data_IF_886614646357
#
_entry.id   IF_886614646357
#
_cell.length_a   1.000
_cell.length_b   1.000
_cell.length_c   1.000
_cell.angle_alpha   90.00
_cell.angle_beta   90.00
_cell.angle_gamma   90.00
#
_symmetry.space_group_name_H-M   'P 1'
#
loop_
_entity.id
_entity.type
_entity.pdbx_description
1 polymer ?
#
# COMPACT_ATOMS: atom_id res chain seq x y z
N UNK A 1 25.21 7.25 17.49
CA UNK A 1 24.87 7.13 16.31
C UNK A 1 24.40 5.63 16.49
N UNK A 2 22.69 5.53 16.27
CA UNK A 2 22.33 3.90 16.36
C UNK A 2 22.42 3.32 15.04
N UNK A 3 22.90 1.75 15.18
CA UNK A 3 23.14 1.11 13.90
C UNK A 3 21.87 0.00 14.09
N UNK A 4 21.30 0.14 15.02
CA UNK A 4 20.04 -1.21 15.09
C UNK A 4 19.03 -0.26 15.54
N UNK A 5 17.95 -1.22 15.37
CA UNK A 5 16.18 -1.41 15.60
C UNK A 5 16.45 -1.64 17.20
N UNK A 6 15.73 -0.32 17.63
CA UNK A 6 15.39 -1.03 18.95
C UNK A 6 14.49 -1.79 19.78
N UNK A 7 13.36 -2.15 18.57
CA UNK A 7 12.72 -2.93 18.86
C UNK A 7 13.03 -4.55 18.73
N UNK A 8 14.30 -4.86 17.50
CA UNK A 8 14.13 -5.59 16.73
C UNK A 8 15.59 -6.41 17.07
N UNK A 9 16.56 -5.50 17.48
CA UNK A 9 18.04 -5.50 16.97
C UNK A 9 18.41 -5.92 15.19
N UNK A 10 17.84 -5.70 14.35
CA UNK A 10 17.84 -5.57 13.33
C UNK A 10 18.86 -4.19 12.60
N UNK A 11 19.55 -4.82 11.70
CA UNK A 11 20.56 -3.65 11.05
C UNK A 11 19.02 -2.82 10.82
N UNK A 12 19.49 -1.23 10.81
CA UNK A 12 19.08 -0.54 9.99
C UNK A 12 19.97 -0.03 8.85
N UNK A 13 19.49 -0.02 7.45
CA UNK A 13 20.30 -0.23 6.40
C UNK A 13 20.42 1.57 5.57
N UNK A 14 20.51 1.51 4.81
CA UNK A 14 21.05 2.75 4.03
C UNK A 14 22.30 3.80 4.85
N UNK A 15 22.44 5.03 4.44
CA UNK A 15 23.71 6.04 4.76
C UNK A 15 22.75 6.86 5.28
N UNK A 16 21.30 7.39 5.80
CA UNK A 16 20.35 8.09 6.29
C UNK A 16 19.84 9.50 5.26
N UNK A 17 20.88 9.33 3.92
CA UNK A 17 20.64 10.06 2.66
C UNK A 17 20.63 11.84 3.34
N UNK A 18 19.43 12.54 2.60
CA UNK A 18 19.84 13.96 3.16
C UNK A 18 19.94 14.41 4.47
N UNK A 19 19.54 13.32 5.62
CA UNK A 19 19.91 13.79 6.94
C UNK A 19 20.98 13.53 7.51
N UNK A 20 22.57 13.03 6.36
CA UNK A 20 23.61 12.17 7.11
C UNK A 20 23.63 11.09 8.57
N UNK A 21 22.76 10.85 8.75
CA UNK A 21 22.50 10.23 9.81
C UNK A 21 22.77 8.75 9.87
N UNK A 22 23.51 8.53 8.64
CA UNK A 22 24.47 7.32 8.17
C UNK A 22 24.05 5.74 8.70
N UNK A 23 22.53 5.96 8.76
CA UNK A 23 21.86 5.09 8.96
C UNK A 23 19.86 4.93 8.19
N UNK A 24 19.39 4.31 7.72
CA UNK A 24 18.00 4.45 7.26
C UNK A 24 17.99 4.92 5.41
N UNK A 25 16.86 4.29 4.97
CA UNK A 25 16.71 4.17 3.68
C UNK A 25 15.15 5.02 3.71
N UNK A 26 14.08 4.78 5.06
CA UNK A 26 13.37 5.03 5.11
C UNK A 26 13.21 5.49 6.03
N UNK A 27 12.61 7.07 6.48
CA UNK A 27 12.67 7.68 7.19
C UNK A 27 11.36 8.80 7.27
N UNK A 28 11.12 9.24 8.57
CA UNK A 28 9.81 9.69 8.85
C UNK A 28 10.04 10.99 9.78
N UNK A 29 9.50 12.45 9.40
CA UNK A 29 9.86 13.23 10.61
C UNK A 29 8.28 14.35 10.58
N UNK A 30 8.29 15.06 11.39
CA UNK A 30 7.50 15.81 11.87
C UNK A 30 8.33 17.05 12.08
N UNK A 31 7.57 18.12 11.21
CA UNK A 31 8.40 19.90 10.83
C UNK A 31 7.62 20.20 12.47
N UNK A 32 6.73 20.14 12.74
CA UNK A 32 5.73 20.42 13.92
C UNK A 32 6.53 19.83 15.53
N UNK A 33 6.86 18.85 15.53
CA UNK A 33 7.14 18.33 16.71
C UNK A 33 8.43 18.18 16.79
N UNK A 34 9.32 18.27 15.32
CA UNK A 34 10.51 18.12 15.60
C UNK A 34 10.97 16.84 15.90
N UNK A 35 10.77 15.78 15.53
CA UNK A 35 10.78 14.83 15.37
C UNK A 35 11.32 14.03 14.01
N UNK A 36 11.90 13.12 14.21
CA UNK A 36 12.95 12.16 13.38
C UNK A 36 12.87 10.71 13.10
N UNK A 37 12.42 10.00 12.15
CA UNK A 37 12.60 8.24 12.84
C UNK A 37 13.13 8.10 11.90
N UNK A 38 13.49 6.98 12.10
CA UNK A 38 14.39 5.58 10.86
C UNK A 38 13.64 4.51 11.00
N UNK A 39 12.76 3.83 9.95
CA UNK A 39 11.75 2.77 9.74
C UNK A 39 12.50 1.73 10.13
N UNK A 40 12.55 0.89 10.62
CA UNK A 40 13.00 -0.30 10.61
C UNK A 40 12.54 -1.24 9.15
N UNK A 41 13.36 -1.96 8.51
CA UNK A 41 13.39 -2.37 6.89
C UNK A 41 12.32 -4.17 7.43
N UNK A 42 12.94 -4.76 8.66
CA UNK A 42 12.95 -6.00 9.00
C UNK A 42 11.26 -5.75 9.72
N UNK A 43 11.61 -5.14 10.56
CA UNK A 43 9.94 -5.48 11.69
C UNK A 43 8.93 -3.68 11.61
N UNK A 44 9.50 -3.14 10.35
CA UNK A 44 8.42 -1.80 10.41
C UNK A 44 8.32 -0.69 11.71
N UNK A 45 9.02 -0.72 12.72
CA UNK A 45 8.83 0.06 13.85
C UNK A 45 9.94 1.19 13.45
N UNK A 46 9.19 2.50 14.05
CA UNK A 46 9.52 3.69 13.89
C UNK A 46 10.42 3.83 14.58
N UNK A 47 11.91 4.34 15.01
CA UNK A 47 13.24 3.98 15.65
C UNK A 47 13.54 5.60 15.91
N UNK A 48 13.13 6.43 16.94
CA UNK A 48 13.45 7.91 17.02
C UNK A 48 14.90 8.17 17.24
N UNK A 49 15.05 9.32 16.42
CA UNK A 49 16.60 9.49 16.18
C UNK A 49 16.76 10.20 16.89
N UNK A 50 18.02 10.21 17.57
CA UNK A 50 18.86 10.84 19.07
C UNK A 50 18.49 12.31 18.24
N UNK A 51 18.84 13.17 19.96
CA UNK A 51 17.90 14.66 19.78
C UNK A 51 19.05 15.72 18.63
N UNK A 52 20.56 15.07 18.75
CA UNK A 52 21.54 15.95 18.65
C UNK A 52 21.50 16.42 16.74
N UNK A 53 21.34 17.82 16.88
CA UNK A 53 21.43 18.27 15.77
C UNK A 53 20.22 18.21 14.34
N UNK A 54 18.37 17.82 15.22
CA UNK A 54 17.51 17.12 14.20
C UNK A 54 17.10 18.28 13.80
N UNK A 55 17.38 19.45 13.58
CA UNK A 55 16.26 20.39 13.33
C UNK A 55 16.98 20.59 11.71
N UNK A 56 17.84 20.82 11.78
CA UNK A 56 18.71 20.82 10.50
C UNK A 56 18.74 19.93 9.22
N UNK A 57 18.68 18.30 10.08
CA UNK A 57 18.57 17.65 9.19
C UNK A 57 16.87 17.02 8.91
N UNK A 58 16.08 17.79 9.50
CA UNK A 58 14.32 17.58 9.60
C UNK A 58 13.98 18.80 7.85
N UNK A 59 14.93 20.22 8.20
CA UNK A 59 15.23 20.91 7.13
C UNK A 59 15.43 20.10 5.94
N UNK A 60 16.91 18.85 6.07
CA UNK A 60 17.02 18.79 4.87
C UNK A 60 16.14 17.90 4.10
N UNK A 61 15.17 17.11 5.19
CA UNK A 61 14.13 16.51 4.70
C UNK A 61 13.06 16.58 3.90
N UNK A 62 13.03 18.01 4.53
CA UNK A 62 11.77 18.94 3.97
C UNK A 62 11.56 19.48 2.94
N UNK A 63 12.80 19.87 2.54
CA UNK A 63 13.17 19.79 1.27
C UNK A 63 13.59 18.65 0.22
N UNK A 64 14.27 17.86 0.42
CA UNK A 64 14.18 16.80 0.30
C UNK A 64 12.57 15.85 -0.53
N UNK A 65 12.02 16.08 0.36
CA UNK A 65 9.87 15.98 0.44
C UNK A 65 9.19 16.75 -0.45
N UNK A 66 10.30 18.20 -0.63
CA UNK A 66 9.92 19.18 -1.59
C UNK A 66 9.77 18.61 -3.37
N UNK A 67 10.56 18.24 -3.34
CA UNK A 67 11.53 18.09 -4.61
C UNK A 67 11.22 16.59 -5.14
N UNK A 68 10.42 15.40 -4.32
CA UNK A 68 10.22 14.32 -3.84
C UNK A 68 8.77 14.19 -4.45
N UNK A 69 8.78 13.30 -4.66
CA UNK A 69 7.27 12.45 -5.53
C UNK A 69 6.31 11.79 -4.04
N UNK A 70 5.02 12.60 -4.16
CA UNK A 70 4.31 12.35 -3.22
C UNK A 70 3.27 10.77 -4.10
N UNK A 71 3.82 9.74 -3.19
CA UNK A 71 3.04 8.30 -3.40
C UNK A 71 2.20 7.87 -2.97
N UNK A 72 1.43 8.88 -1.55
CA UNK A 72 0.37 8.68 -1.08
C UNK A 72 0.31 9.53 0.27
N UNK A 73 -0.95 10.34 0.15
CA UNK A 73 -1.44 11.56 1.38
C UNK A 73 -2.74 10.76 2.07
N UNK A 74 -2.80 11.22 3.33
CA UNK A 74 -3.84 11.37 3.98
C UNK A 74 -3.72 12.51 4.53
N UNK A 75 -5.17 12.67 6.07
CA UNK A 75 -5.23 14.12 6.69
C UNK A 75 -3.33 14.24 7.48
N UNK A 76 -2.98 13.32 7.79
CA UNK A 76 -2.48 13.36 8.63
C UNK A 76 -0.80 12.95 8.26
N UNK A 77 -0.23 12.09 7.21
CA UNK A 77 0.78 11.41 6.70
C UNK A 77 1.02 11.37 5.42
N UNK A 78 2.07 11.66 4.84
CA UNK A 78 2.17 11.87 3.70
C UNK A 78 3.78 10.77 2.97
N UNK A 79 3.17 9.41 2.31
CA UNK A 79 4.45 8.95 1.93
C UNK A 79 4.95 9.69 0.46
N UNK A 80 6.62 10.25 0.70
CA UNK A 80 7.38 10.66 -0.39
C UNK A 80 7.94 10.06 -0.84
N UNK A 81 8.50 9.75 -2.29
CA UNK A 81 10.14 9.17 -2.66
C UNK A 81 10.74 10.15 -3.20
N UNK A 82 12.04 9.97 -2.53
CA UNK A 82 12.81 11.13 -3.12
C UNK A 82 14.32 10.11 -3.27
N UNK A 83 15.28 9.72 -4.66
CA UNK A 83 16.31 9.33 -4.63
C UNK A 83 16.44 7.91 -4.55
N UNK A 84 15.85 7.50 -4.29
CA UNK A 84 15.73 5.88 -3.74
C UNK A 84 15.52 5.95 -2.28
N UNK A 85 14.88 6.57 -1.42
CA UNK A 85 14.50 7.24 -0.24
C UNK A 85 13.12 6.74 0.01
N UNK A 86 12.48 6.43 1.01
CA UNK A 86 11.04 6.60 1.48
C UNK A 86 10.56 7.25 2.37
N UNK A 87 10.60 9.03 1.94
CA UNK A 87 10.37 10.18 3.22
C UNK A 87 8.86 10.01 3.73
N UNK A 88 8.53 9.99 4.91
CA UNK A 88 6.97 9.64 5.25
C UNK A 88 7.49 10.84 6.27
N UNK A 89 6.47 12.27 5.94
CA UNK A 89 6.36 13.67 6.43
C UNK A 89 4.89 13.73 6.81
N UNK A 90 4.96 13.72 8.37
CA UNK A 90 4.25 13.89 9.42
C UNK A 90 3.34 15.29 9.16
N UNK A 91 2.32 15.21 9.40
CA UNK A 91 1.47 16.96 9.79
C UNK A 91 0.85 16.82 8.43
N UNK A 92 -0.49 18.41 8.58
CA UNK A 92 -1.25 18.08 7.26
C UNK A 92 -0.32 18.68 5.65
N UNK A 93 -0.47 17.56 4.82
CA UNK A 93 -0.13 17.70 3.69
C UNK A 93 -0.24 19.06 3.07
N UNK A 94 1.16 19.62 2.12
CA UNK A 94 0.46 20.69 1.08
C UNK A 94 0.03 19.99 -0.17
N UNK A 95 -1.05 19.92 -0.62
CA UNK A 95 -1.71 19.43 -1.33
C UNK A 95 -0.85 19.37 -3.03
N UNK A 96 -0.22 18.17 -3.48
CA UNK A 96 0.42 18.06 -4.33
C UNK A 96 0.11 16.65 -5.26
N UNK A 97 0.19 16.81 -6.79
CA UNK A 97 0.55 16.22 -7.90
C UNK A 97 0.69 14.54 -7.71
N UNK A 98 0.59 13.92 -7.76
CA UNK A 98 1.15 12.62 -8.27
C UNK A 98 1.70 12.13 -9.47
N UNK A 99 3.04 11.49 -9.39
CA UNK A 99 3.49 10.58 -10.67
C UNK A 99 3.96 9.44 -10.52
N UNK A 100 3.39 8.26 -11.51
CA UNK A 100 3.88 7.51 -12.07
C UNK A 100 4.82 6.53 -12.20
N UNK A 101 6.30 5.97 -11.35
CA UNK A 101 7.14 5.70 -11.31
C UNK A 101 7.04 4.26 -10.57
N UNK A 102 6.32 4.72 -9.57
CA UNK A 102 5.62 3.20 -8.59
C UNK A 102 5.60 1.75 -9.07
N UNK A 103 4.73 1.71 -10.22
CA UNK A 103 4.02 0.75 -10.56
C UNK A 103 4.67 -0.63 -11.80
N UNK A 104 5.66 0.60 -12.49
CA UNK A 104 6.55 -0.13 -13.26
C UNK A 104 7.06 -1.64 -12.35
N UNK A 105 7.89 -1.74 -11.30
CA UNK A 105 8.44 -2.60 -10.76
C UNK A 105 7.68 -3.77 -9.76
N UNK A 106 6.53 -2.84 -9.65
CA UNK A 106 5.15 -3.77 -8.62
C UNK A 106 5.11 -4.99 -9.82
N UNK A 107 4.67 -4.31 -10.77
CA UNK A 107 4.06 -5.31 -12.22
C UNK A 107 4.71 -6.36 -12.45
N UNK A 108 5.96 -6.02 -12.42
CA UNK A 108 7.01 -6.55 -13.16
C UNK A 108 7.74 -8.15 -11.92
N UNK A 109 7.47 -7.61 -10.67
CA UNK A 109 7.78 -8.99 -9.49
C UNK A 109 6.34 -9.76 -9.88
N UNK A 110 4.97 -8.95 -10.01
CA UNK A 110 3.65 -10.10 -10.27
C UNK A 110 3.87 -10.79 -11.36
N UNK A 111 4.64 -10.23 -13.05
CA UNK A 111 4.36 -10.99 -13.96
C UNK A 111 5.85 -12.03 -13.21
N UNK A 112 6.89 -11.54 -13.08
CA UNK A 112 7.85 -12.53 -12.33
C UNK A 112 7.08 -13.99 -11.47
N UNK A 113 6.53 -13.47 -10.43
CA UNK A 113 5.74 -14.64 -9.90
C UNK A 113 4.79 -15.58 -10.49
N UNK A 114 4.56 -14.81 -11.84
CA UNK A 114 3.26 -15.60 -12.19
C UNK A 114 4.48 -16.64 -13.50
N UNK A 115 5.22 -15.83 -13.54
CA UNK A 115 6.14 -16.67 -14.31
C UNK A 115 6.75 -17.77 -14.06
N UNK A 116 7.19 -17.69 -12.41
CA UNK A 116 7.31 -18.81 -11.48
C UNK A 116 6.74 -20.44 -11.77
N UNK A 117 5.64 -19.59 -11.56
CA UNK A 117 4.20 -20.92 -11.89
C UNK A 117 4.45 -21.47 -13.21
N UNK A 118 4.18 -20.35 -14.00
CA UNK A 118 3.50 -21.24 -15.70
C UNK A 118 5.08 -21.52 -16.32
N UNK A 119 6.12 -21.08 -15.93
CA UNK A 119 7.25 -21.53 -16.77
C UNK A 119 7.30 -23.27 -16.63
N UNK A 120 7.47 -23.86 -15.12
CA UNK A 120 7.70 -25.27 -15.02
C UNK A 120 6.47 -25.99 -15.72
N UNK A 121 5.09 -25.59 -15.09
CA UNK A 121 4.43 -26.08 -15.43
C UNK A 121 4.03 -26.40 -17.05
N UNK A 122 4.29 -24.96 -18.02
CA UNK A 122 4.45 -25.29 -19.49
C UNK A 122 5.56 -26.34 -19.65
N UNK A 123 6.57 -25.95 -19.35
CA UNK A 123 7.77 -27.25 -19.58
C UNK A 123 7.63 -28.47 -19.20
N UNK A 124 6.67 -29.08 -18.10
CA UNK A 124 5.99 -30.29 -17.85
C UNK A 124 5.03 -30.96 -18.53
N UNK A 125 4.25 -29.86 -19.09
CA UNK A 125 2.94 -30.18 -20.25
C UNK A 125 3.99 -30.04 -21.25
N UNK A 126 4.72 -29.52 -21.85
CA UNK A 126 5.36 -29.80 -23.33
C UNK A 126 6.25 -31.12 -23.53
N UNK A 127 6.70 -31.47 -21.97
CA UNK A 127 7.20 -32.71 -21.53
C UNK A 127 6.73 -34.15 -21.77
N UNK A 128 5.56 -33.84 -20.71
CA UNK A 128 3.88 -34.49 -21.16
C UNK A 128 3.77 -35.43 -22.31
N UNK A 129 4.00 -34.10 -23.19
CA UNK A 129 3.47 -34.09 -24.58
C UNK A 129 4.35 -34.62 -25.32
N UNK A 130 5.76 -34.28 -25.53
CA UNK A 130 6.83 -35.14 -26.57
C UNK A 130 6.57 -36.52 -26.12
N UNK A 131 6.00 -37.11 -24.65
CA UNK A 131 6.49 -38.61 -24.27
C UNK A 131 5.06 -39.05 -24.97
N UNK A 132 4.18 -38.49 -24.82
CA UNK A 132 2.75 -39.04 -25.44
C UNK A 132 2.65 -38.98 -26.98
N UNK A 133 3.12 -38.30 -27.93
CA UNK A 133 3.42 -38.85 -29.16
C UNK A 133 3.91 -39.46 -29.78
N UNK A 134 5.09 -39.94 -28.77
CA UNK A 134 6.35 -41.55 -29.26
C UNK A 134 4.98 -42.48 -29.95
N UNK A 135 3.84 -42.19 -29.39
CA UNK A 135 2.68 -43.49 -29.68
C UNK A 135 1.48 -43.46 -30.31
N UNK A 136 1.35 -42.12 -30.89
CA UNK A 136 0.14 -42.28 -31.45
C UNK A 136 0.40 -41.57 -32.68
N UNK A 137 1.03 -40.92 -33.29
CA UNK A 137 0.97 -39.99 -34.88
C UNK A 137 0.71 -39.14 -34.69
N UNK A 138 0.22 -38.17 -33.73
CA UNK A 138 -0.39 -36.96 -34.16
C UNK A 138 0.65 -35.66 -33.79
N UNK A 139 -0.03 -34.85 -34.58
CA UNK A 139 0.43 -33.56 -34.82
C UNK A 139 1.57 -32.29 -33.84
N UNK A 140 2.40 -32.88 -33.29
CA UNK A 140 3.14 -32.39 -32.02
C UNK A 140 2.88 -30.68 -31.80
N UNK A 141 2.59 -30.15 -32.92
CA UNK A 141 2.52 -28.35 -33.01
C UNK A 141 1.48 -28.15 -32.33
N UNK A 142 0.26 -28.62 -32.33
CA UNK A 142 -1.31 -27.94 -31.68
C UNK A 142 -1.08 -28.03 -30.71
N UNK A 143 -0.64 -29.15 -29.57
CA UNK A 143 -0.66 -28.88 -28.09
C UNK A 143 0.21 -28.38 -27.85
N UNK A 144 1.86 -28.10 -28.64
CA UNK A 144 3.01 -26.74 -28.27
C UNK A 144 2.22 -25.71 -28.34
N UNK A 145 1.25 -25.35 -29.13
CA UNK A 145 1.22 -24.09 -29.53
C UNK A 145 0.29 -23.36 -28.80
N UNK A 146 -0.82 -24.49 -27.81
CA UNK A 146 -1.58 -24.03 -26.86
C UNK A 146 -1.58 -24.02 -25.66
N UNK A 147 -0.56 -24.79 -24.96
CA UNK A 147 0.05 -24.46 -23.98
C UNK A 147 0.05 -23.95 -22.93
N UNK A 148 0.59 -23.02 -23.44
CA UNK A 148 0.83 -21.69 -22.37
C UNK A 148 -0.61 -20.78 -22.29
N UNK A 149 -1.41 -21.18 -22.92
CA UNK A 149 -3.06 -20.50 -22.70
C UNK A 149 -3.59 -21.19 -21.80
N UNK A 150 -3.72 -22.41 -21.82
CA UNK A 150 -3.77 -23.86 -21.03
C UNK A 150 -3.11 -23.01 -19.61
N UNK A 151 -1.83 -23.33 -19.44
CA UNK A 151 -1.74 -23.49 -17.99
C UNK A 151 -1.65 -21.92 -17.13
N UNK A 152 -2.29 -21.16 -18.50
CA UNK A 152 -2.53 -19.63 -18.00
C UNK A 152 -3.89 -19.42 -17.14
N UNK A 153 -4.88 -20.29 -18.34
CA UNK A 153 -6.15 -20.67 -17.76
C UNK A 153 -6.60 -21.29 -16.48
N UNK A 154 -5.70 -22.39 -16.28
CA UNK A 154 -5.82 -23.14 -14.72
C UNK A 154 -5.20 -22.23 -13.90
N UNK A 155 -4.39 -20.98 -14.08
CA UNK A 155 -4.08 -20.41 -13.02
C UNK A 155 -4.89 -19.33 -12.49
N UNK A 156 -5.45 -18.47 -13.49
CA UNK A 156 -6.48 -17.41 -13.96
C UNK A 156 -7.65 -18.41 -12.95
N UNK A 157 -8.18 -19.64 -13.71
CA UNK A 157 -9.09 -20.33 -12.38
C UNK A 157 -8.98 -20.74 -10.84
N UNK A 158 -7.77 -21.00 -10.47
CA UNK A 158 -7.00 -21.52 -9.18
C UNK A 158 -7.18 -20.10 -8.62
N UNK A 159 -6.86 -18.72 -9.10
CA UNK A 159 -6.52 -17.31 -8.51
C UNK A 159 -8.14 -16.79 -7.86
N UNK A 160 -9.10 -17.08 -8.83
CA UNK A 160 -10.21 -16.54 -9.06
C UNK A 160 -11.14 -17.73 -8.14
N UNK A 161 -10.64 -18.69 -7.50
CA UNK A 161 -11.02 -19.58 -6.40
C UNK A 161 -10.98 -19.27 -5.02
N UNK A 162 -9.61 -18.51 -4.87
CA UNK A 162 -9.13 -17.94 -3.80
C UNK A 162 -10.58 -17.23 -2.81
N UNK A 163 -10.99 -17.63 -1.64
CA UNK A 163 -11.99 -17.22 -0.92
C UNK A 163 -11.19 -16.01 -0.28
N UNK A 164 -12.00 -14.98 -0.07
CA UNK A 164 -12.37 -13.63 0.64
C UNK A 164 -12.61 -14.33 1.71
N UNK A 165 -11.62 -14.33 2.86
CA UNK A 165 -11.82 -14.20 4.32
C UNK A 165 -12.14 -12.66 4.37
N UNK A 166 -13.60 -12.46 4.96
CA UNK A 166 -13.94 -11.31 5.94
C UNK A 166 -14.18 -12.00 7.52
N UNK A 167 -13.86 -10.83 8.28
CA UNK A 167 -14.38 -11.19 9.53
C UNK A 167 -15.46 -11.24 9.98
N UNK A 168 -16.21 -10.86 9.88
CA UNK A 168 -18.31 -11.07 9.22
C UNK A 168 -18.28 -11.12 7.95
N UNK A 169 -18.71 -12.04 7.52
CA UNK A 169 -19.16 -12.66 5.86
C UNK A 169 -20.80 -11.85 6.14
N UNK A 170 -20.95 -11.38 5.26
CA UNK A 170 -22.43 -10.56 4.66
C UNK A 170 -23.66 -11.91 4.47
N UNK A 171 -24.46 -11.46 5.34
CA UNK A 171 -25.66 -12.47 4.89
C UNK A 171 -26.87 -11.47 3.38
N UNK A 172 -27.20 -12.13 2.43
CA UNK A 172 -27.73 -11.60 1.26
C UNK A 172 -28.95 -11.52 1.89
N UNK A 173 -29.72 -10.45 1.81
CA UNK A 173 -31.22 -9.86 2.42
C UNK A 173 -32.06 -10.91 1.54
N UNK A 174 -31.70 -10.73 0.40
CA UNK A 174 -33.14 -11.45 -0.75
C UNK A 174 -33.20 -12.82 -0.43
N UNK A 175 -31.99 -13.73 -0.19
CA UNK A 175 -31.99 -14.83 -0.13
C UNK A 175 -31.58 -15.99 1.33
N UNK A 176 -31.32 -14.84 1.90
CA UNK A 176 -30.49 -15.51 3.73
C UNK A 176 -29.23 -15.93 3.58
N UNK A 177 -28.79 -16.03 2.35
CA UNK A 177 -27.67 -16.97 2.39
C UNK A 177 -26.61 -16.17 3.15
N UNK A 178 -25.61 -16.67 3.59
CA UNK A 178 -24.18 -16.42 3.74
C UNK A 178 -23.19 -16.28 2.86
N UNK A 179 -22.87 -15.31 2.39
CA UNK A 179 -21.89 -15.08 1.38
C UNK A 179 -20.77 -15.04 1.34
N UNK A 180 -20.19 -16.29 1.19
CA UNK A 180 -19.25 -16.74 1.16
C UNK A 180 -18.07 -16.27 -0.33
N UNK A 181 -17.77 -15.45 -0.03
CA UNK A 181 -16.98 -14.88 -1.25
C UNK A 181 -15.38 -15.81 -1.63
N UNK A 182 -15.29 -15.18 -3.39
CA UNK A 182 -13.88 -15.90 -3.94
C UNK A 182 -13.86 -14.43 -4.51
N UNK A 183 -12.51 -14.33 -4.99
CA UNK A 183 -12.18 -13.68 -6.05
C UNK A 183 -12.82 -13.00 -7.11
N UNK A 184 -13.68 -14.13 -7.74
CA UNK A 184 -14.16 -14.08 -9.15
C UNK A 184 -15.70 -13.43 -9.02
N UNK A 185 -15.98 -13.54 -7.63
CA UNK A 185 -17.21 -12.94 -7.64
C UNK A 185 -17.29 -11.49 -7.21
N UNK A 186 -16.27 -10.92 -7.29
CA UNK A 186 -16.11 -9.22 -7.04
C UNK A 186 -16.20 -9.02 -8.81
N UNK A 187 -16.14 -9.50 -9.73
CA UNK A 187 -16.00 -9.44 -11.23
C UNK A 187 -17.54 -8.37 -11.78
N UNK A 188 -18.82 -8.91 -10.63
CA UNK A 188 -19.95 -8.07 -10.81
C UNK A 188 -20.29 -6.85 -9.90
N UNK A 189 -18.99 -7.49 -8.74
CA UNK A 189 -18.92 -5.71 -7.65
C UNK A 189 -19.23 -4.94 -8.64
N UNK A 190 -19.88 -3.55 -7.42
CA UNK A 190 -19.49 -2.12 -7.99
C UNK A 190 -18.86 -1.59 -6.76
N UNK A 191 -17.93 -0.27 -7.09
CA UNK A 191 -17.20 0.69 -6.41
C UNK A 191 -18.58 1.47 -6.00
N UNK A 192 -18.99 2.40 -4.84
CA UNK A 192 -19.53 3.06 -4.29
C UNK A 192 -18.66 3.76 -3.24
N UNK A 193 -19.58 5.35 -2.99
CA UNK A 193 -19.11 5.76 -1.84
C UNK A 193 -20.49 5.96 -0.45
N UNK A 194 -19.64 6.07 0.75
CA UNK A 194 -20.77 6.38 1.70
C UNK A 194 -20.13 7.45 2.78
N UNK A 195 -21.13 8.26 3.33
CA UNK A 195 -21.12 9.28 4.13
C UNK A 195 -19.62 8.69 4.79
N UNK A 196 -20.14 7.97 5.46
CA UNK A 196 -19.27 7.49 6.77
C UNK A 196 -18.16 7.02 6.45
N UNK A 197 -17.66 6.26 5.51
CA UNK A 197 -16.51 5.74 5.37
C UNK A 197 -15.97 5.76 4.05
N UNK A 198 -16.40 6.69 3.26
CA UNK A 198 -15.97 7.33 2.08
C UNK A 198 -15.84 6.11 1.08
N UNK A 199 -15.50 4.91 0.64
CA UNK A 199 -15.50 3.93 0.01
C UNK A 199 -16.18 2.54 0.53
N UNK A 200 -16.80 1.77 -0.40
CA UNK A 200 -17.60 0.61 -0.24
C UNK A 200 -18.10 0.40 -1.41
N UNK A 201 -18.27 -1.12 -1.24
CA UNK A 201 -18.43 -2.19 -2.32
C UNK A 201 -19.74 -2.67 -2.19
N UNK A 202 -20.78 -2.55 -3.57
CA UNK A 202 -21.39 -3.03 -4.07
C UNK A 202 -21.43 -4.20 -4.31
N UNK A 203 -22.04 -5.76 -3.79
CA UNK A 203 -21.69 -6.74 -3.47
C UNK A 203 -23.07 -7.74 -4.80
N UNK A 204 -22.53 -8.47 -5.17
CA UNK A 204 -23.66 -9.67 -6.11
C UNK A 204 -23.70 -10.83 -5.31
N UNK A 205 -24.84 -11.05 -4.95
CA UNK A 205 -24.93 -12.43 -4.12
C UNK A 205 -24.46 -13.60 -5.19
N UNK A 206 -23.43 -14.68 -4.34
CA UNK A 206 -22.76 -15.77 -5.37
C UNK A 206 -24.01 -16.74 -5.61
N UNK A 207 -25.02 -16.56 -4.42
CA UNK A 207 -26.25 -17.80 -4.63
C UNK A 207 -27.31 -17.61 -4.80
N UNK A 208 -27.82 -16.26 -5.28
CA UNK A 208 -28.86 -15.87 -6.09
C UNK A 208 -28.95 -15.09 -7.06
N UNK A 209 -27.51 -14.46 -7.09
CA UNK A 209 -27.02 -12.86 -8.01
C UNK A 209 -27.88 -11.76 -7.82
N UNK A 210 -28.73 -11.21 -6.54
CA UNK A 210 -28.97 -10.37 -6.27
C UNK A 210 -27.94 -9.09 -5.76
N UNK A 211 -28.41 -8.24 -5.95
CA UNK A 211 -27.53 -6.72 -5.38
C UNK A 211 -27.90 -6.44 -4.73
N UNK A 212 -27.04 -5.82 -3.92
CA UNK A 212 -28.09 -5.23 -2.62
C UNK A 212 -26.64 -5.48 -1.00
N UNK A 213 -26.04 -6.07 -1.03
CA UNK A 213 -25.32 -6.44 -0.12
C UNK A 213 -24.09 -5.58 -0.10
N UNK A 214 -23.56 -4.24 0.45
CA UNK A 214 -22.50 -3.45 0.88
C UNK A 214 -21.51 -4.59 2.05
N UNK A 215 -20.15 -3.99 1.40
CA UNK A 215 -19.11 -3.78 2.34
C UNK A 215 -18.61 -1.99 2.33
N UNK A 216 -18.31 -2.30 3.25
CA UNK A 216 -17.43 -0.96 3.80
C UNK A 216 -16.15 -0.95 4.43
N UNK A 217 -15.62 -0.19 4.60
CA UNK A 217 -14.24 0.46 5.17
C UNK A 217 -13.02 -0.77 4.87
N UNK A 218 -12.55 -1.88 5.38
CA UNK A 218 -11.36 -2.61 5.63
C UNK A 218 -11.75 -3.41 4.60
N UNK A 219 -13.31 -4.03 4.94
CA UNK A 219 -13.47 -5.39 4.28
C UNK A 219 -13.59 -5.01 2.92
N UNK A 220 -14.28 -3.78 2.51
CA UNK A 220 -14.48 -3.04 1.30
C UNK A 220 -12.72 -3.15 0.17
N UNK A 221 -11.69 -2.88 0.89
CA UNK A 221 -10.69 -2.09 0.45
C UNK A 221 -10.28 -3.60 0.77
N UNK A 222 -10.40 -4.66 1.20
CA UNK A 222 -9.75 -5.99 1.06
C UNK A 222 -9.64 -6.88 0.09
N UNK A 223 -11.65 -6.65 0.05
CA UNK A 223 -12.53 -7.32 -0.76
C UNK A 223 -11.89 -7.21 -2.34
N UNK A 224 -12.57 -5.72 -2.26
CA UNK A 224 -11.67 -4.84 -3.69
C UNK A 224 -10.38 -5.13 -4.42
N UNK A 225 -9.61 -5.01 -3.61
CA UNK A 225 -7.96 -5.51 -4.19
C UNK A 225 -7.60 -6.87 -4.58
N UNK A 226 -8.28 -7.93 -3.68
CA UNK A 226 -8.30 -9.35 -4.22
C UNK A 226 -8.91 -9.13 -5.68
N UNK A 227 -10.08 -8.79 -5.64
CA UNK A 227 -10.99 -8.80 -6.57
C UNK A 227 -10.32 -8.20 -8.14
N UNK A 228 -10.00 -7.35 -7.95
CA UNK A 228 -8.80 -5.97 -8.96
C UNK A 228 -7.67 -6.89 -9.35
N UNK A 229 -7.10 -7.49 -8.03
CA UNK A 229 -6.12 -8.79 -9.08
C UNK A 229 -6.27 -9.88 -9.71
N UNK A 230 -7.48 -10.44 -9.35
CA UNK A 230 -8.03 -11.35 -9.74
C UNK A 230 -8.40 -11.12 -11.53
N UNK A 231 -9.15 -10.08 -11.59
CA UNK A 231 -9.54 -9.55 -12.40
C UNK A 231 -8.07 -8.88 -13.95
N UNK A 232 -7.21 -8.35 -13.29
CA UNK A 232 -6.52 -7.80 -14.10
C UNK A 232 -5.55 -8.82 -14.22
N UNK A 233 -5.42 -10.22 -13.88
CA UNK A 233 -4.78 -11.39 -14.15
C UNK A 233 -5.82 -12.40 -15.40
N UNK A 234 -7.02 -12.32 -15.59
CA UNK A 234 -7.54 -12.68 -15.92
C UNK A 234 -7.98 -12.68 -17.34
N UNK A 235 -7.92 -10.89 -17.24
CA UNK A 235 -8.27 -9.90 -18.53
C UNK A 235 -7.13 -9.02 -18.70
N UNK A 236 -6.00 -9.64 -18.23
CA UNK A 236 -4.83 -8.79 -18.62
C UNK A 236 -4.31 -8.47 -20.22
N UNK A 237 -4.54 -7.48 -20.59
CA UNK A 237 -3.78 -6.98 -22.08
C UNK A 237 -2.44 -6.38 -21.77
N UNK A 238 -1.96 -5.32 -22.77
CA UNK A 238 -0.88 -5.19 -23.15
C UNK A 238 -0.58 -3.63 -21.71
N UNK A 239 -1.80 -3.89 -20.67
CA UNK A 239 -1.44 -2.89 -19.71
C UNK A 239 -0.05 -2.33 -19.62
N UNK A 240 0.04 -1.02 -19.43
CA UNK A 240 1.33 -0.53 -18.91
C UNK A 240 1.18 0.56 -17.76
N UNK A 241 1.94 -0.05 -16.85
CA UNK A 241 1.89 1.04 -15.76
C UNK A 241 1.58 2.32 -15.62
N UNK A 242 2.34 2.54 -16.47
CA UNK A 242 2.57 3.96 -16.87
C UNK A 242 1.16 4.63 -17.50
N UNK A 243 0.75 3.83 -18.01
CA UNK A 243 -1.04 4.62 -18.33
C UNK A 243 -1.63 4.44 -17.52
N UNK A 244 -1.81 3.32 -16.57
CA UNK A 244 -2.36 3.67 -15.36
C UNK A 244 -2.26 4.74 -14.54
N UNK A 245 -0.90 4.83 -14.22
CA UNK A 245 -0.31 5.65 -13.07
C UNK A 245 -1.08 7.17 -13.57
N UNK A 246 -0.99 7.28 -15.08
CA UNK A 246 -1.56 8.64 -15.51
C UNK A 246 -2.60 8.99 -15.78
N UNK A 247 -3.78 7.81 -15.62
CA UNK A 247 -4.65 7.91 -15.17
C UNK A 247 -5.12 8.54 -13.25
N UNK A 248 -4.32 8.14 -13.21
CA UNK A 248 -4.81 7.87 -11.51
C UNK A 248 -4.65 9.61 -11.27
N UNK A 249 -3.23 9.95 -11.94
CA UNK A 249 -2.87 11.73 -11.73
C UNK A 249 -3.81 12.37 -12.33
N UNK A 250 -4.40 11.97 -13.73
CA UNK A 250 -5.34 12.81 -14.42
C UNK A 250 -6.59 12.94 -13.72
N UNK A 251 -6.73 12.05 -12.90
CA UNK A 251 -8.18 12.11 -11.95
C UNK A 251 -7.84 13.03 -10.65
N UNK A 252 -6.56 13.66 -10.40
CA UNK A 252 -5.99 14.33 -9.07
C UNK A 252 -5.86 13.64 -7.71
N UNK A 253 -5.31 12.17 -8.32
CA UNK A 253 -5.02 11.62 -7.24
C UNK A 253 -5.73 10.10 -6.91
N UNK A 254 -5.36 9.09 -6.30
CA UNK A 254 -5.59 7.95 -5.89
C UNK A 254 -7.57 8.33 -4.73
N UNK A 255 -7.71 9.29 -4.54
CA UNK A 255 -8.76 9.38 -3.79
C UNK A 255 -9.88 9.79 -4.63
N UNK A 256 -9.58 10.83 -5.84
CA UNK A 256 -10.69 11.33 -6.74
C UNK A 256 -10.81 10.31 -7.88
N UNK A 257 -9.77 9.42 -8.33
CA UNK A 257 -10.01 8.45 -9.20
C UNK A 257 -11.25 7.14 -8.43
N UNK A 258 -10.57 6.98 -7.20
CA UNK A 258 -11.92 6.46 -6.36
C UNK A 258 -12.91 6.61 -6.54
N UNK A 259 -13.44 8.06 -6.50
CA UNK A 259 -14.74 8.61 -6.62
C UNK A 259 -15.27 8.56 -7.66
N UNK A 260 -14.37 9.63 -8.59
CA UNK A 260 -14.85 9.05 -10.10
C UNK A 260 -15.13 7.57 -10.50
N UNK A 261 -14.64 6.59 -10.45
CA UNK A 261 -15.22 5.37 -10.65
C UNK A 261 -16.46 5.07 -9.77
N UNK A 262 -16.43 5.41 -8.44
CA UNK A 262 -17.75 5.46 -7.90
C UNK A 262 -18.86 5.65 -8.37
N UNK A 263 -18.54 7.00 -8.86
CA UNK A 263 -19.77 7.93 -9.29
C UNK A 263 -20.38 7.12 -10.84
N UNK A 264 -19.52 6.71 -11.68
CA UNK A 264 -19.53 5.67 -13.22
C UNK A 264 -20.86 4.38 -12.55
N UNK A 265 -20.82 3.89 -11.52
CA UNK A 265 -21.83 2.67 -10.87
C UNK A 265 -21.54 1.48 -11.82
N UNK A 266 -20.55 1.24 -12.47
CA UNK A 266 -19.77 0.09 -13.30
C UNK A 266 -19.27 -0.64 -12.38
N UNK A 267 -19.89 -2.22 -13.03
CA UNK A 267 -18.98 -3.42 -12.36
C UNK A 267 -17.81 -3.36 -12.51
N UNK A 268 -16.82 -3.96 -11.57
CA UNK A 268 -15.52 -4.10 -11.75
C UNK A 268 -14.84 -4.44 -13.10
N UNK A 269 -15.84 -5.99 -13.81
CA UNK A 269 -15.61 -6.41 -14.87
C UNK A 269 -15.41 -5.16 -16.19
N UNK A 270 -16.92 -4.40 -16.23
CA UNK A 270 -16.77 -3.51 -17.27
C UNK A 270 -15.77 -2.70 -17.20
N UNK A 271 -14.76 -2.39 -16.25
CA UNK A 271 -13.99 -1.11 -16.04
C UNK A 271 -12.78 -1.41 -17.27
N UNK A 272 -12.78 -0.59 -18.35
CA UNK A 272 -11.42 -0.72 -19.02
C UNK A 272 -10.07 -0.88 -18.63
N UNK A 273 -9.33 -1.90 -19.32
CA UNK A 273 -8.21 -2.58 -18.72
C UNK A 273 -7.16 -1.47 -17.86
N UNK A 274 -6.95 -0.66 -18.45
CA UNK A 274 -5.94 0.71 -18.03
C UNK A 274 -6.64 1.13 -16.68
N UNK A 275 -8.19 1.28 -16.83
CA UNK A 275 -8.87 2.19 -15.71
C UNK A 275 -8.90 1.11 -14.29
N UNK A 276 -8.99 0.14 -14.28
CA UNK A 276 -8.91 -0.81 -13.45
C UNK A 276 -7.69 -1.49 -13.02
N UNK A 277 -6.20 -1.19 -13.71
CA UNK A 277 -5.52 -1.29 -12.64
C UNK A 277 -5.09 0.26 -12.51
N UNK A 278 -5.38 1.26 -12.93
CA UNK A 278 -5.71 2.34 -11.87
C UNK A 278 -6.44 2.74 -10.50
N UNK A 279 -7.80 1.60 -10.99
CA UNK A 279 -7.99 1.68 -9.80
C UNK A 279 -7.39 0.72 -8.96
N UNK A 280 -6.97 -0.70 -8.70
CA UNK A 280 -5.97 -1.44 -8.35
C UNK A 280 -4.50 -0.60 -7.79
N UNK A 281 -3.99 0.44 -8.26
CA UNK A 281 -3.10 1.09 -7.84
C UNK A 281 -3.22 2.30 -6.73
N UNK A 282 -4.49 2.87 -7.24
CA UNK A 282 -4.83 4.20 -6.35
C UNK A 282 -5.64 3.29 -4.74
N UNK A 283 -6.32 1.98 -5.18
CA UNK A 283 -6.59 1.25 -3.70
C UNK A 283 -5.21 0.55 -2.83
N UNK A 284 -4.31 0.70 -3.66
CA UNK A 284 -3.13 -0.10 -2.99
C UNK A 284 -2.09 0.73 -2.24
N UNK A 285 -2.46 2.36 -2.85
CA UNK A 285 -1.76 3.25 -2.41
C UNK A 285 -2.64 3.89 -0.63
N UNK A 286 -4.00 4.07 -1.18
CA UNK A 286 -4.72 4.30 -0.07
C UNK A 286 -4.43 3.58 1.62
N UNK A 287 -4.59 2.57 0.96
CA UNK A 287 -4.20 1.03 1.64
C UNK A 287 -2.66 1.37 2.71
N UNK A 288 -1.68 1.46 1.94
CA UNK A 288 -0.70 1.60 2.39
C UNK A 288 -0.03 3.21 3.27
N UNK A 289 -1.34 4.41 2.93
CA UNK A 289 -0.91 5.14 3.81
C UNK A 289 -1.52 5.31 5.15
N UNK A 290 -2.85 4.60 5.10
CA UNK A 290 -3.72 4.04 6.26
C UNK A 290 -2.86 3.30 7.26
N UNK A 291 -2.04 2.11 6.98
CA UNK A 291 -1.03 1.60 7.63
C UNK A 291 -0.26 2.61 8.24
N UNK A 292 0.56 3.08 6.94
CA UNK A 292 1.54 4.62 7.69
C UNK A 292 1.25 5.23 9.24
N UNK A 293 -0.24 5.58 8.85
CA UNK A 293 -0.92 6.61 9.61
C UNK A 293 -0.97 6.02 10.95
N UNK A 294 -2.04 4.69 11.21
CA UNK A 294 -1.40 3.48 12.34
C UNK A 294 -0.27 3.74 12.79
N UNK A 295 0.88 2.95 12.32
CA UNK A 295 2.13 2.87 12.41
C UNK A 295 2.60 4.11 13.59
N UNK A 296 2.65 5.28 12.89
CA UNK A 296 2.62 6.97 13.17
C UNK A 296 2.19 6.58 14.37
N UNK A 297 0.30 6.86 14.54
CA UNK A 297 0.02 7.00 15.80
C UNK A 297 0.46 6.15 16.71
N UNK A 298 1.39 4.69 16.66
CA UNK A 298 1.75 3.78 17.87
C UNK A 298 3.24 4.13 17.97
N UNK A 299 4.36 4.73 17.29
CA UNK A 299 5.41 5.51 17.15
C UNK A 299 5.21 6.62 18.16
N UNK A 300 4.13 7.82 17.96
CA UNK A 300 3.75 8.87 18.71
C UNK A 300 3.53 8.67 20.12
N UNK A 301 2.67 7.73 20.61
CA UNK A 301 2.06 7.42 21.54
C UNK A 301 4.08 6.99 22.46
N UNK A 302 4.74 5.83 21.72
CA UNK A 302 6.28 5.36 22.68
C UNK A 302 6.84 6.77 22.54
N UNK A 303 7.00 7.63 21.30
CA UNK A 303 7.78 8.93 21.75
C UNK A 303 6.93 9.50 23.25
N UNK A 304 5.73 9.68 23.22
CA UNK A 304 5.06 10.56 24.10
C UNK A 304 5.80 10.23 25.61
N UNK A 305 5.72 8.37 25.45
CA UNK A 305 6.16 8.08 26.84
C UNK A 305 7.32 8.37 26.91
N UNK A 306 8.44 8.61 25.62
CA UNK A 306 9.82 8.60 25.73
C UNK A 306 9.72 10.29 26.65
N UNK A 307 9.29 10.93 25.94
CA UNK A 307 9.13 12.70 26.64
C UNK A 307 8.78 13.15 27.82
N UNK A 308 7.93 12.27 27.90
CA UNK A 308 7.25 11.94 29.51
C UNK A 308 8.56 11.47 30.58
N UNK A 309 9.20 10.33 30.18
CA UNK A 309 10.21 10.00 31.55
C UNK A 309 11.53 10.47 31.56
N UNK A 310 11.82 11.57 30.33
CA UNK A 310 12.91 12.58 30.29
C UNK A 310 12.38 14.02 31.17
N UNK A 311 10.98 14.57 31.63
CA UNK A 311 10.46 15.20 32.23
C UNK A 311 9.84 14.61 33.65
N UNK A 312 10.73 13.23 34.21
CA UNK A 312 10.22 12.77 35.58
C UNK A 312 11.35 12.94 36.31
N UNK A 313 12.51 13.64 35.70
CA UNK A 313 13.70 13.88 36.06
C UNK A 313 14.11 14.73 37.14
N UNK A 314 13.11 15.02 38.81
CA UNK A 314 13.43 16.25 39.79
C UNK A 314 14.35 17.18 39.51
N UNK A 315 15.60 16.03 39.18
CA UNK A 315 16.67 16.99 39.14
C UNK A 315 16.95 18.17 37.75
N UNK A 316 16.29 17.75 36.34
CA UNK A 316 16.19 18.47 36.01
C UNK A 316 14.61 19.92 35.74
N UNK A 317 13.91 19.35 36.44
CA UNK A 317 12.89 20.35 36.98
C UNK A 317 13.35 21.62 37.81
N UNK A 318 14.27 21.27 39.05
CA UNK A 318 14.67 21.64 39.62
C UNK A 318 15.62 22.85 38.85
N UNK A 319 16.38 22.39 38.21
CA UNK A 319 17.43 23.16 37.22
C UNK A 319 17.10 24.25 35.96
N UNK A 320 16.11 23.75 35.53
CA UNK A 320 15.16 24.35 35.16
C UNK A 320 14.29 25.76 35.41
N UNK A 321 13.97 25.31 36.43
CA UNK A 321 13.44 26.49 38.07
C UNK A 321 14.62 27.20 38.41
N UNK A 322 15.57 27.03 38.81
CA UNK A 322 16.06 28.16 39.29
C UNK A 322 16.99 28.37 37.80
N UNK A 323 17.12 28.16 36.67
CA UNK A 323 17.16 28.94 35.18
C UNK A 323 16.17 30.03 34.93
N UNK A 324 15.03 29.64 35.17
CA UNK A 324 13.96 30.73 34.84
C UNK A 324 13.72 32.00 36.11
N UNK A 325 13.87 31.29 37.46
CA UNK A 325 14.44 32.75 38.45
C UNK A 325 15.66 33.21 38.19
N UNK A 326 16.89 32.78 37.32
CA UNK A 326 17.93 33.99 37.34
C UNK A 326 17.54 34.75 36.24
N UNK A 327 16.53 34.36 35.22
CA UNK A 327 16.18 35.10 33.59
C UNK A 327 15.68 36.41 34.09
N UNK A 328 14.61 35.88 35.24
CA UNK A 328 13.45 36.83 36.13
C UNK A 328 14.04 37.78 36.67
N UNK A 329 15.10 37.70 37.58
CA UNK A 329 16.02 38.32 38.09
C UNK A 329 17.08 39.22 36.98
N UNK A 330 17.16 38.61 35.90
CA UNK A 330 18.09 39.59 35.49
C UNK A 330 17.18 40.65 34.16
N UNK A 331 16.02 40.20 34.49
CA UNK A 331 15.01 41.41 33.66
C UNK A 331 14.51 42.75 34.50
N UNK A 332 14.70 42.45 35.54
CA UNK A 332 14.27 43.02 36.60
C UNK A 332 15.25 44.30 37.07
N UNK A 333 16.56 44.01 36.63
CA UNK A 333 17.63 45.07 36.80
C UNK A 333 17.88 45.40 35.16
#
# INVERSE_FOLDING_TARGET
MYRTCAFCNGKLDGDGGPTNLGVGRRLAFDEWKGRLWVICPRCSRWNLAPLDDRLERIEALARAAGDGRVAAATDQVALIRWRGYDLIRVGKPRRLEFATWRYGERLRARRQEQLKFVVPMTVAAVGLAVAVNVAAGGSVGVFVWNTPRLVKRIYVEMVGRRKIVLVEPPICERCGSVMLLRARHLERARVTTTAREGMALLLTCPSCGAEGTMLTGADAQFALRRGLTFLNLARGGRQRAEDAARLVEGAGGPHQLIHDVARRELTLRSLAPDRRLALEMAVDERAEVEELERQWKEAEEIAEIADGMLSADPTIDEEVRRLRERLDEKKER
#
